data_IF_835796095810
#
_entry.id   IF_835796095810
#
_cell.length_a   1.000
_cell.length_b   1.000
_cell.length_c   1.000
_cell.angle_alpha   90.00
_cell.angle_beta   90.00
_cell.angle_gamma   90.00
#
_symmetry.space_group_name_H-M   'P 1'
#
loop_
_entity.id
_entity.type
_entity.pdbx_description
1 polymer ?
#
# COMPACT_ATOMS: atom_id res chain seq x y z
N UNK A 1 -10.96 -0.49 -22.19
CA UNK A 1 -10.97 -0.99 -20.99
C UNK A 1 -9.61 0.27 -20.98
N UNK A 2 -9.69 1.01 -19.63
CA UNK A 2 -9.03 2.03 -19.28
C UNK A 2 -7.74 2.32 -18.70
N UNK A 3 -7.25 1.44 -19.23
CA UNK A 3 -5.69 1.04 -18.73
C UNK A 3 -4.61 1.61 -19.18
N UNK A 4 -4.03 2.53 -19.77
CA UNK A 4 -3.42 3.11 -20.25
C UNK A 4 -1.92 4.03 -19.85
N UNK A 5 -1.19 4.15 -20.46
CA UNK A 5 0.21 4.88 -20.40
C UNK A 5 1.88 3.81 -20.07
N UNK A 6 2.73 4.01 -19.65
CA UNK A 6 3.91 3.64 -18.79
C UNK A 6 3.43 2.47 -17.70
N UNK A 7 3.09 3.19 -17.06
CA UNK A 7 2.59 2.26 -15.38
C UNK A 7 1.48 1.21 -15.84
N UNK A 8 0.58 1.33 -17.00
CA UNK A 8 0.32 0.12 -17.36
C UNK A 8 0.65 -1.24 -17.77
N UNK A 9 1.91 -1.61 -17.76
CA UNK A 9 2.37 -2.65 -17.78
C UNK A 9 2.98 -2.95 -16.77
N UNK A 10 3.68 -2.07 -15.66
CA UNK A 10 3.70 -2.09 -14.22
C UNK A 10 3.13 -2.90 -13.44
N UNK A 11 1.84 -2.27 -13.70
CA UNK A 11 0.47 -2.38 -13.05
C UNK A 11 -0.40 -3.46 -13.40
N UNK A 12 -0.21 -4.00 -14.49
CA UNK A 12 -0.68 -5.37 -15.21
C UNK A 12 0.32 -6.32 -14.69
N UNK A 13 1.70 -6.42 -15.13
CA UNK A 13 2.74 -7.61 -14.56
C UNK A 13 2.22 -7.61 -12.53
N UNK A 14 1.86 -6.49 -11.86
CA UNK A 14 1.94 -6.90 -10.49
C UNK A 14 0.59 -7.30 -9.84
N UNK A 15 -0.58 -6.88 -10.86
CA UNK A 15 -2.48 -7.05 -10.69
C UNK A 15 -2.46 -8.43 -10.67
N UNK A 16 -2.08 -9.09 -11.94
CA UNK A 16 -2.14 -9.87 -12.51
C UNK A 16 -2.30 -11.11 -12.03
N UNK A 17 -1.28 -11.33 -10.93
CA UNK A 17 -0.71 -12.40 -9.74
C UNK A 17 -1.64 -12.00 -8.79
N UNK A 18 -2.14 -11.74 -8.56
CA UNK A 18 -2.98 -11.10 -7.10
C UNK A 18 -4.33 -10.75 -7.52
N UNK A 19 -5.14 -10.59 -8.73
CA UNK A 19 -6.69 -10.49 -8.78
C UNK A 19 -6.95 -11.58 -9.37
N UNK A 20 -8.40 -12.26 -8.82
CA UNK A 20 -9.32 -12.95 -9.33
C UNK A 20 -9.75 -12.43 -10.76
N UNK A 21 -10.32 -11.52 -10.77
CA UNK A 21 -11.38 -10.89 -11.80
C UNK A 21 -10.35 -9.25 -12.41
N UNK A 22 -10.84 -9.21 -13.62
CA UNK A 22 -10.44 -7.89 -14.18
C UNK A 22 -10.79 -6.73 -13.81
N UNK A 23 -12.18 -6.97 -13.09
CA UNK A 23 -13.00 -6.14 -12.74
C UNK A 23 -12.23 -5.51 -11.41
N UNK A 24 -11.82 -6.53 -10.01
CA UNK A 24 -11.02 -6.00 -9.40
C UNK A 24 -9.41 -5.30 -10.08
N UNK A 25 -8.56 -5.53 -10.97
CA UNK A 25 -7.74 -4.94 -11.22
C UNK A 25 -8.40 -2.93 -11.40
N UNK A 26 -9.84 -3.29 -12.15
CA UNK A 26 -10.52 -1.48 -12.50
C UNK A 26 -10.38 -0.90 -11.36
N UNK A 27 -10.90 -1.44 -9.86
CA UNK A 27 -10.77 -0.71 -8.84
C UNK A 27 -9.68 -0.88 -8.15
N UNK A 28 -8.50 -1.37 -8.22
CA UNK A 28 -7.24 -0.88 -8.19
C UNK A 28 -6.54 0.18 -8.77
N UNK A 29 -6.91 0.01 -10.41
CA UNK A 29 -6.30 0.88 -11.03
C UNK A 29 -6.73 2.57 -10.48
N UNK A 30 -8.06 2.74 -10.97
CA UNK A 30 -8.67 3.54 -10.33
C UNK A 30 -8.35 4.37 -8.76
N UNK A 31 -7.88 3.20 -8.07
CA UNK A 31 -7.40 3.65 -6.37
C UNK A 31 -6.18 4.43 -6.93
N UNK A 32 -5.43 4.01 -7.47
CA UNK A 32 -3.78 4.01 -7.97
C UNK A 32 -3.92 5.14 -8.97
N UNK A 33 -5.14 5.82 -10.18
CA UNK A 33 -4.63 6.75 -11.13
C UNK A 33 -5.37 8.18 -10.18
N UNK A 34 -6.92 7.75 -9.61
CA UNK A 34 -7.72 8.84 -9.18
C UNK A 34 -7.04 9.26 -7.45
N UNK A 35 -6.16 8.94 -6.99
CA UNK A 35 -5.75 9.17 -5.48
C UNK A 35 -6.67 8.99 -4.71
N UNK A 36 -8.02 9.02 -4.61
CA UNK A 36 -9.41 8.92 -3.99
C UNK A 36 -9.43 7.67 -2.95
N UNK A 37 -8.93 7.78 -2.11
CA UNK A 37 -9.21 6.40 -0.82
C UNK A 37 -10.37 6.93 0.12
N UNK A 38 -11.42 6.30 0.23
CA UNK A 38 -12.00 6.78 1.65
C UNK A 38 -11.49 5.93 2.77
N UNK A 39 -10.43 6.70 3.91
CA UNK A 39 -10.23 5.95 4.61
C UNK A 39 -10.88 6.24 6.04
N UNK A 40 -11.33 5.09 6.75
CA UNK A 40 -11.76 5.30 7.82
C UNK A 40 -10.74 4.76 8.89
N UNK A 41 -10.37 6.15 8.95
CA UNK A 41 -8.94 6.67 10.10
C UNK A 41 -9.32 6.09 11.87
N UNK A 42 -10.77 6.40 12.11
CA UNK A 42 -10.90 6.43 13.13
C UNK A 42 -10.81 4.45 13.30
N UNK A 43 -10.34 4.17 12.55
CA UNK A 43 -10.30 2.32 13.23
C UNK A 43 -8.23 2.29 13.75
N UNK A 44 -7.67 3.53 12.75
CA UNK A 44 -6.27 3.09 12.58
C UNK A 44 -5.81 4.20 14.08
N UNK A 45 -4.61 3.68 15.06
CA UNK A 45 -4.01 4.41 15.85
C UNK A 45 -2.82 5.33 14.83
N UNK A 46 -2.96 6.79 15.57
CA UNK A 46 -2.32 7.67 14.82
C UNK A 46 -0.67 7.51 15.33
N UNK A 47 -0.38 6.89 16.40
CA UNK A 47 1.09 7.07 16.94
C UNK A 47 1.69 5.76 15.63
N UNK A 48 0.54 4.71 14.91
CA UNK A 48 0.92 3.83 14.33
C UNK A 48 1.73 4.48 12.80
N UNK A 49 0.27 4.92 12.51
CA UNK A 49 0.88 6.02 11.09
C UNK A 49 2.19 7.05 11.07
N UNK A 50 2.58 7.39 12.42
CA UNK A 50 3.45 8.30 12.56
C UNK A 50 4.39 7.15 12.43
N UNK A 51 4.73 6.71 12.90
CA UNK A 51 5.78 5.20 13.24
C UNK A 51 6.08 4.82 11.74
N UNK A 52 4.98 4.14 11.06
CA UNK A 52 5.20 3.40 9.82
C UNK A 52 5.34 5.33 8.63
N UNK A 53 5.30 6.17 8.71
CA UNK A 53 5.90 7.49 8.38
C UNK A 53 7.27 7.55 8.12
N UNK A 54 7.77 7.22 9.50
CA UNK A 54 9.02 7.35 9.79
C UNK A 54 9.96 6.64 9.38
N UNK A 55 9.91 5.55 9.08
CA UNK A 55 10.20 3.98 9.13
C UNK A 55 10.32 4.10 7.61
N UNK A 56 9.49 4.72 7.35
CA UNK A 56 9.48 4.41 5.69
C UNK A 56 10.98 4.53 4.75
N UNK A 57 11.37 4.01 4.32
CA UNK A 57 12.76 3.82 3.56
C UNK A 57 12.73 4.81 2.31
N UNK A 58 14.26 5.11 2.26
CA UNK A 58 14.75 6.13 1.25
C UNK A 58 14.62 5.28 -0.34
N UNK A 59 13.93 6.16 -1.29
CA UNK A 59 14.38 5.34 -2.69
C UNK A 59 15.96 4.80 -3.22
N UNK A 60 16.52 3.91 -4.13
CA UNK A 60 15.31 3.61 -4.76
C UNK A 60 14.64 1.92 -4.16
N UNK A 61 13.49 1.90 -4.09
CA UNK A 61 12.38 0.85 -4.10
C UNK A 61 12.23 -0.68 -4.73
N UNK A 62 12.22 -1.79 -3.72
CA UNK A 62 12.53 -3.28 -4.71
C UNK A 62 11.76 -4.59 -4.01
N UNK A 63 11.30 -5.39 -4.52
CA UNK A 63 11.19 -6.63 -3.83
C UNK A 63 10.99 -6.70 -1.72
N UNK A 64 11.92 -6.25 -1.68
CA UNK A 64 12.66 -6.33 0.08
C UNK A 64 12.27 -4.98 0.50
N UNK A 65 11.70 -3.87 0.20
CA UNK A 65 11.19 -2.82 0.77
C UNK A 65 10.40 -2.95 1.60
N UNK A 66 9.59 -3.63 1.19
CA UNK A 66 8.03 -3.75 2.49
C UNK A 66 8.82 -5.05 3.31
N UNK A 67 9.22 -5.84 3.13
CA UNK A 67 9.94 -6.77 4.42
C UNK A 67 10.71 -6.04 5.27
N UNK A 68 11.60 -4.80 4.80
CA UNK A 68 12.46 -4.23 5.56
C UNK A 68 11.55 -2.86 6.29
N UNK A 69 10.85 -2.38 5.59
CA UNK A 69 9.64 -1.17 5.99
C UNK A 69 9.26 -1.81 7.61
N UNK A 70 8.45 -3.03 6.83
CA UNK A 70 7.39 -3.41 8.09
C UNK A 70 7.94 -4.58 9.08
N UNK A 71 9.07 -5.09 9.02
CA UNK A 71 10.38 -5.15 10.11
C UNK A 71 10.82 -4.31 11.05
N UNK A 72 11.07 -2.94 10.49
CA UNK A 72 11.68 -1.72 11.23
C UNK A 72 10.32 -1.05 12.28
N UNK A 73 8.70 -1.19 11.45
CA UNK A 73 7.34 -1.03 12.38
C UNK A 73 7.59 -2.19 13.24
N UNK A 74 7.68 -3.09 13.10
CA UNK A 74 7.19 -4.23 14.01
C UNK A 74 8.51 -4.05 15.38
N UNK A 75 9.68 -3.44 15.12
CA UNK A 75 10.76 -3.30 16.04
C UNK A 75 10.10 -2.26 16.92
N UNK A 76 10.16 -1.19 16.15
CA UNK A 76 9.26 0.18 17.07
C UNK A 76 7.96 -0.09 17.34
N UNK A 77 6.99 -0.96 17.08
CA UNK A 77 5.66 -0.69 17.65
C UNK A 77 5.28 -2.46 18.33
N UNK A 78 6.55 -2.98 18.90
CA UNK A 78 6.24 -4.51 18.99
C UNK A 78 4.98 -5.24 18.32
N UNK A 79 4.03 -5.02 17.26
CA UNK A 79 3.42 -5.18 16.28
C UNK A 79 3.91 -6.33 15.51
N UNK A 80 2.88 -7.23 15.62
CA UNK A 80 3.46 -8.36 14.26
C UNK A 80 1.97 -9.15 13.82
N UNK A 81 2.35 -9.23 12.64
CA UNK A 81 0.86 -10.46 11.71
C UNK A 81 -0.30 -9.71 11.82
N UNK A 82 -1.19 -10.06 12.08
CA UNK A 82 -2.24 -8.84 11.42
C UNK A 82 -2.74 -7.28 12.19
N UNK A 83 -1.93 -7.08 12.95
CA UNK A 83 -2.02 -6.30 13.91
C UNK A 83 -1.10 -5.22 13.48
N UNK A 84 0.28 -5.31 12.68
CA UNK A 84 1.03 -4.75 11.82
C UNK A 84 0.01 -4.35 10.29
N UNK A 85 -0.10 -5.64 9.75
CA UNK A 85 -0.66 -5.44 8.34
C UNK A 85 -1.50 -5.21 8.03
N UNK A 86 -2.61 -5.57 9.10
CA UNK A 86 -4.29 -4.36 8.82
C UNK A 86 -3.98 -2.83 8.27
N UNK A 87 -3.48 -2.30 9.73
CA UNK A 87 -3.77 -1.16 9.59
C UNK A 87 -3.07 -0.46 8.56
N UNK A 88 -2.06 -1.00 8.17
CA UNK A 88 -1.14 -0.55 7.07
C UNK A 88 -2.34 -0.95 5.27
N UNK A 89 -2.38 -2.04 5.33
CA UNK A 89 -3.43 -2.13 4.60
C UNK A 89 -4.31 -0.94 4.35
N UNK A 90 -5.09 -0.67 5.59
CA UNK A 90 -6.39 0.20 5.60
C UNK A 90 -6.05 1.34 4.97
N UNK A 91 -4.53 1.99 5.97
CA UNK A 91 -4.05 2.96 5.37
C UNK A 91 -3.51 3.33 4.28
N UNK A 92 -3.33 2.47 3.13
CA UNK A 92 -2.73 2.16 2.31
C UNK A 92 -3.47 2.08 1.02
N UNK A 93 -4.47 1.64 1.13
CA UNK A 93 -6.06 1.05 0.21
C UNK A 93 -7.33 1.59 0.74
N UNK A 94 -7.35 1.86 2.00
CA UNK A 94 -9.01 2.07 2.30
C UNK A 94 -9.91 0.78 2.73
N UNK A 95 -8.94 -0.41 2.37
CA UNK A 95 -9.72 -1.55 2.51
C UNK A 95 -9.37 -2.32 3.24
N UNK A 96 -9.90 -3.49 3.74
CA UNK A 96 -9.68 -4.95 4.78
C UNK A 96 -8.79 -5.99 4.22
N UNK A 97 -9.10 -5.87 2.73
CA UNK A 97 -8.73 -7.24 1.45
C UNK A 97 -7.98 -6.38 0.20
N UNK A 98 -7.30 -7.29 -0.15
CA UNK A 98 -6.70 -6.64 -1.85
C UNK A 98 -5.57 -7.59 -2.39
N UNK A 99 -4.95 -6.80 -3.19
CA UNK A 99 -3.86 -6.97 -3.43
C UNK A 99 -2.55 -7.43 -2.67
N UNK A 100 -1.43 -7.78 -2.71
CA UNK A 100 -0.32 -8.29 -1.98
C UNK A 100 0.40 -6.63 -1.83
N UNK A 101 0.26 -6.60 -0.66
CA UNK A 101 0.86 -4.97 -0.34
C UNK A 101 2.11 -5.00 -1.01
N UNK A 102 3.06 -5.85 -1.06
CA UNK A 102 4.30 -5.77 -1.20
C UNK A 102 4.78 -5.03 -2.85
N UNK A 103 3.96 -5.67 -3.59
CA UNK A 103 4.38 -5.37 -4.32
C UNK A 103 3.47 -4.10 -5.07
N UNK A 104 1.88 -4.27 -4.17
CA UNK A 104 1.21 -2.57 -4.27
C UNK A 104 2.16 -1.33 -4.05
N UNK A 105 2.79 -1.45 -2.49
CA UNK A 105 3.76 -0.02 -2.39
C UNK A 105 4.83 0.46 -3.83
N UNK A 106 4.77 -0.62 -4.47
CA UNK A 106 5.98 -0.52 -5.50
C UNK A 106 5.57 0.91 -6.72
N UNK A 107 4.13 -0.44 -7.09
CA UNK A 107 3.46 0.74 -7.74
C UNK A 107 2.73 2.04 -7.20
N UNK A 108 2.49 2.36 -5.93
CA UNK A 108 1.90 3.25 -5.50
C UNK A 108 3.37 4.41 -5.78
N UNK A 109 4.43 3.96 -5.29
CA UNK A 109 5.79 4.48 -4.93
C UNK A 109 5.97 5.37 -3.70
N UNK A 110 6.50 5.92 -3.85
CA UNK A 110 7.18 6.66 -1.77
C UNK A 110 6.21 7.80 -1.48
N UNK A 111 5.95 8.37 -2.66
CA UNK A 111 5.16 10.08 -2.65
C UNK A 111 3.78 9.56 -1.54
N UNK A 112 3.33 9.01 -2.89
CA UNK A 112 1.57 8.38 -2.50
C UNK A 112 1.70 7.58 -1.31
N UNK A 113 2.42 6.66 -1.27
CA UNK A 113 2.56 5.80 0.57
C UNK A 113 2.92 7.08 1.08
N UNK A 114 3.80 8.00 1.63
CA UNK A 114 3.58 9.24 2.20
C UNK A 114 2.62 9.81 2.69
N UNK A 115 2.22 10.18 1.62
CA UNK A 115 0.64 10.93 1.29
C UNK A 115 -0.52 10.39 2.06
N UNK A 116 -0.54 9.22 1.84
CA UNK A 116 -1.45 7.95 2.91
C UNK A 116 -1.40 7.51 4.14
N UNK A 117 -0.39 8.16 4.49
CA UNK A 117 0.28 7.92 5.98
C UNK A 117 -0.07 9.17 6.35
N UNK A 118 -0.13 9.70 6.34
CA UNK A 118 -0.30 11.59 6.66
C UNK A 118 -1.81 12.02 7.19
N UNK A 119 -2.63 11.23 6.63
CA UNK A 119 -4.26 11.48 6.96
C UNK A 119 -4.41 11.80 8.42
#
# INVERSE_FOLDING_TARGET
MGIDGNDAEMFWDTVKTNINTVNEAQKWWNLISNDKININVGEINRDFLKIAQESLPNIPWDNKTWSIWTEEISQKTGLKGRELFLPLRIALTGENSGPELATFILLLGRELVLKRLSI
#
